data_IF_026316278828
#
_entry.id   IF_026316278828
#
_cell.length_a   1.000
_cell.length_b   1.000
_cell.length_c   1.000
_cell.angle_alpha   90.00
_cell.angle_beta   90.00
_cell.angle_gamma   90.00
#
_symmetry.space_group_name_H-M   'P 1'
#
loop_
_entity.id
_entity.type
_entity.pdbx_description
1 polymer ?
#
# COMPACT_ATOMS: atom_id res chain seq x y z
N UNK A 1 47.61 -34.65 -33.57
CA UNK A 1 45.87 -34.58 -33.80
C UNK A 1 45.71 -34.30 -32.12
N UNK A 2 45.74 -33.36 -31.35
CA UNK A 2 45.67 -33.32 -30.11
C UNK A 2 44.54 -33.28 -29.28
N UNK A 3 44.68 -33.88 -27.90
CA UNK A 3 43.16 -34.47 -27.24
C UNK A 3 43.42 -33.71 -26.18
N UNK A 4 42.48 -32.43 -25.66
CA UNK A 4 42.60 -32.12 -24.31
C UNK A 4 41.38 -32.88 -23.75
N UNK A 5 41.68 -33.69 -22.53
CA UNK A 5 40.91 -34.18 -21.65
C UNK A 5 41.01 -33.63 -20.07
N UNK A 6 39.71 -33.07 -19.78
CA UNK A 6 39.75 -32.08 -18.72
C UNK A 6 39.27 -33.28 -17.54
N UNK A 7 40.04 -33.62 -15.97
CA UNK A 7 39.76 -34.64 -15.53
C UNK A 7 39.38 -33.26 -14.04
N UNK A 8 38.65 -33.48 -12.96
CA UNK A 8 37.97 -32.73 -11.94
C UNK A 8 39.73 -32.00 -11.42
N UNK A 9 39.85 -31.18 -11.46
CA UNK A 9 40.55 -30.55 -11.02
C UNK A 9 42.04 -29.95 -11.04
N UNK A 10 42.81 -30.58 -11.86
CA UNK A 10 44.23 -30.54 -12.57
C UNK A 10 43.97 -30.41 -13.98
N UNK A 11 44.54 -29.22 -14.56
CA UNK A 11 44.85 -29.08 -16.34
C UNK A 11 46.01 -29.62 -16.07
N UNK A 12 46.08 -31.23 -16.93
CA UNK A 12 47.57 -31.87 -17.34
C UNK A 12 47.48 -31.47 -19.09
N UNK A 13 48.32 -30.79 -19.57
CA UNK A 13 48.38 -30.77 -21.29
C UNK A 13 49.63 -31.68 -21.25
N UNK A 14 49.40 -32.99 -22.31
CA UNK A 14 50.92 -33.81 -22.83
C UNK A 14 50.79 -33.17 -23.89
N UNK A 15 51.31 -32.92 -24.48
CA UNK A 15 52.30 -32.77 -25.79
C UNK A 15 53.46 -33.64 -26.25
N UNK A 16 52.46 -34.40 -27.30
CA UNK A 16 53.74 -34.86 -28.11
C UNK A 16 53.74 -34.09 -29.19
N UNK A 17 54.81 -33.42 -30.17
CA UNK A 17 54.84 -32.72 -31.37
C UNK A 17 55.91 -31.81 -31.14
N UNK A 18 56.81 -31.42 -31.93
CA UNK A 18 58.07 -30.38 -31.65
C UNK A 18 57.58 -29.72 -32.69
N UNK A 19 56.34 -28.88 -32.44
CA UNK A 19 56.09 -27.75 -33.28
C UNK A 19 55.97 -26.29 -32.31
N UNK A 20 56.60 -25.88 -32.07
CA UNK A 20 56.66 -24.63 -30.66
C UNK A 20 55.96 -23.05 -31.96
N UNK A 21 55.16 -22.68 -31.87
CA UNK A 21 54.94 -21.82 -32.03
C UNK A 21 53.20 -21.02 -32.10
N UNK A 22 52.40 -22.19 -32.24
CA UNK A 22 51.19 -22.13 -32.24
C UNK A 22 50.26 -22.75 -31.50
N UNK A 23 50.37 -23.55 -30.40
CA UNK A 23 49.57 -24.37 -30.20
C UNK A 23 49.85 -23.36 -28.23
N UNK A 24 51.03 -22.21 -27.73
CA UNK A 24 50.34 -22.10 -26.57
C UNK A 24 49.33 -20.82 -26.38
N UNK A 25 49.08 -19.94 -27.37
CA UNK A 25 47.97 -19.16 -27.38
C UNK A 25 46.07 -19.93 -26.93
N UNK A 26 46.09 -20.48 -27.98
CA UNK A 26 44.97 -21.79 -27.77
C UNK A 26 44.60 -22.36 -26.65
N UNK A 27 45.83 -23.22 -25.56
CA UNK A 27 45.60 -23.56 -24.36
C UNK A 27 45.39 -22.33 -23.45
N UNK A 28 46.25 -21.57 -23.47
CA UNK A 28 46.05 -20.23 -22.87
C UNK A 28 44.62 -19.50 -22.42
N UNK A 29 44.09 -19.71 -24.09
CA UNK A 29 43.22 -18.98 -24.11
C UNK A 29 41.63 -20.37 -23.59
N UNK A 30 42.18 -21.51 -23.50
CA UNK A 30 41.25 -22.12 -23.06
C UNK A 30 40.84 -22.32 -21.05
N UNK A 31 42.51 -22.24 -20.87
CA UNK A 31 42.59 -22.14 -19.09
C UNK A 31 42.01 -21.10 -19.04
N UNK A 32 42.33 -19.80 -19.06
CA UNK A 32 41.68 -18.37 -19.00
C UNK A 32 40.20 -18.24 -19.17
N UNK A 33 39.51 -18.98 -20.10
CA UNK A 33 37.94 -19.04 -20.11
C UNK A 33 37.27 -20.24 -18.83
N UNK A 34 38.08 -21.29 -18.55
CA UNK A 34 37.92 -22.11 -17.36
C UNK A 34 38.14 -21.00 -16.36
N UNK A 35 38.92 -20.50 -15.90
CA UNK A 35 39.24 -19.10 -14.69
C UNK A 35 38.42 -18.59 -14.57
N UNK A 36 37.76 -17.89 -15.59
CA UNK A 36 36.70 -17.20 -15.67
C UNK A 36 35.66 -17.62 -15.70
N UNK A 37 35.00 -18.53 -15.96
CA UNK A 37 33.91 -19.43 -15.83
C UNK A 37 33.73 -19.77 -14.41
N UNK A 38 34.69 -20.54 -13.27
CA UNK A 38 35.01 -20.53 -12.05
C UNK A 38 34.76 -19.22 -11.56
N UNK A 39 35.24 -18.17 -11.99
CA UNK A 39 35.13 -16.49 -11.06
C UNK A 39 33.53 -16.26 -11.02
N UNK A 40 33.12 -16.57 -12.23
CA UNK A 40 31.63 -16.17 -12.83
C UNK A 40 30.86 -16.65 -11.66
N UNK A 41 31.17 -18.50 -11.75
CA UNK A 41 30.23 -19.06 -10.63
C UNK A 41 30.06 -18.79 -9.09
N UNK A 42 31.60 -18.51 -8.77
CA UNK A 42 31.59 -17.91 -7.29
C UNK A 42 31.26 -17.02 -7.01
N UNK A 43 31.25 -15.72 -7.82
CA UNK A 43 30.44 -14.73 -7.83
C UNK A 43 29.07 -15.44 -7.73
N UNK A 44 28.64 -15.38 -8.74
CA UNK A 44 27.62 -16.14 -8.57
C UNK A 44 26.65 -16.52 -7.31
N UNK A 45 27.54 -17.75 -7.12
CA UNK A 45 27.09 -17.97 -5.62
C UNK A 45 27.34 -17.02 -4.58
N UNK A 46 27.98 -16.14 -4.31
CA UNK A 46 27.28 -14.93 -3.62
C UNK A 46 26.52 -14.08 -3.91
N UNK A 47 26.34 -13.62 -5.35
CA UNK A 47 25.32 -12.67 -5.70
C UNK A 47 24.03 -13.24 -5.42
N UNK A 48 23.83 -14.44 -5.85
CA UNK A 48 22.49 -15.21 -5.95
C UNK A 48 21.46 -14.74 -4.36
N UNK A 49 21.73 -15.05 -3.63
CA UNK A 49 20.97 -14.72 -2.19
C UNK A 49 20.30 -13.25 -2.97
N UNK A 50 21.29 -12.51 -3.29
CA UNK A 50 20.98 -11.04 -3.37
C UNK A 50 20.18 -10.83 -4.52
N UNK A 51 20.56 -11.46 -5.72
CA UNK A 51 19.76 -11.32 -7.52
C UNK A 51 18.78 -12.14 -6.96
N UNK A 52 18.54 -13.01 -6.21
CA UNK A 52 17.40 -13.64 -6.08
C UNK A 52 16.21 -12.91 -6.35
N UNK A 53 15.12 -12.72 -7.26
CA UNK A 53 13.35 -12.12 -6.99
C UNK A 53 12.79 -12.38 -5.58
N UNK A 54 12.82 -13.40 -4.85
CA UNK A 54 12.44 -13.70 -3.43
C UNK A 54 13.21 -13.01 -2.65
N UNK A 55 14.19 -13.15 -2.56
CA UNK A 55 15.04 -12.56 -1.14
C UNK A 55 14.87 -11.08 -1.52
N UNK A 56 14.97 -10.49 -3.22
CA UNK A 56 14.82 -9.29 -3.27
C UNK A 56 13.40 -8.81 -2.75
N UNK A 57 12.33 -9.34 -3.32
CA UNK A 57 10.56 -9.34 -2.81
C UNK A 57 10.26 -9.16 -1.15
N UNK A 58 11.23 -10.56 0.03
CA UNK A 58 11.36 -10.51 1.04
C UNK A 58 11.91 -8.93 1.77
N UNK A 59 13.08 -8.56 0.94
CA UNK A 59 13.96 -7.52 1.95
C UNK A 59 12.94 -5.86 1.26
N UNK A 60 12.39 -6.12 -0.10
CA UNK A 60 11.60 -4.76 -0.18
C UNK A 60 10.19 -4.58 0.30
N UNK A 61 9.35 -5.89 1.00
CA UNK A 61 8.97 -6.03 2.03
C UNK A 61 8.60 -6.17 3.51
N UNK A 62 10.24 -6.51 4.04
CA UNK A 62 10.56 -5.60 5.27
C UNK A 62 11.12 -4.13 5.09
N UNK A 63 11.34 -3.42 4.13
CA UNK A 63 12.00 -2.15 3.72
C UNK A 63 11.03 -1.36 3.87
N UNK A 64 10.11 -1.61 3.07
CA UNK A 64 8.69 -0.92 2.68
C UNK A 64 7.44 -0.85 3.82
N UNK A 65 7.53 -0.49 4.10
CA UNK A 65 6.29 0.07 5.24
C UNK A 65 5.27 0.22 4.61
N UNK A 66 4.30 -0.54 4.53
CA UNK A 66 3.02 -0.44 3.97
C UNK A 66 1.61 0.23 4.89
N UNK A 67 1.65 1.08 4.28
CA UNK A 67 0.20 1.95 4.84
C UNK A 67 -0.83 2.02 4.72
N UNK A 68 -1.89 2.72 5.21
CA UNK A 68 -2.99 2.97 4.70
C UNK A 68 -3.29 4.51 4.78
N UNK A 69 -4.28 5.13 3.96
CA UNK A 69 -4.82 6.01 4.64
C UNK A 69 -6.67 6.12 4.67
N UNK A 70 -6.64 6.42 5.71
CA UNK A 70 -8.76 6.40 5.76
C UNK A 70 -8.89 7.96 6.02
N UNK A 71 -10.58 7.93 5.38
CA UNK A 71 -11.10 9.04 5.87
C UNK A 71 -12.75 8.16 6.11
N UNK A 72 -13.02 9.25 7.37
CA UNK A 72 -14.42 8.65 7.43
C UNK A 72 -15.44 10.12 7.63
N UNK A 73 -17.12 9.98 7.39
CA UNK A 73 -17.49 10.95 7.39
C UNK A 73 -18.57 10.49 7.28
N UNK A 74 -19.46 11.86 8.84
CA UNK A 74 -20.78 11.18 9.37
C UNK A 74 -21.41 12.29 9.87
N UNK A 75 -22.63 11.75 10.50
CA UNK A 75 -23.71 12.85 11.29
C UNK A 75 -23.57 12.93 12.58
N UNK A 76 -23.67 13.82 13.38
CA UNK A 76 -23.59 13.58 14.55
C UNK A 76 -25.50 13.09 15.14
N UNK A 77 -25.76 12.25 15.67
CA UNK A 77 -27.22 11.60 15.44
C UNK A 77 -27.06 10.51 16.79
N UNK A 78 -27.63 11.21 18.20
CA UNK A 78 -26.56 12.47 18.95
C UNK A 78 -25.41 12.43 19.26
N UNK A 79 -24.49 10.88 18.77
CA UNK A 79 -23.31 10.32 18.25
C UNK A 79 -22.79 10.64 17.05
N UNK A 80 -21.69 10.49 17.06
CA UNK A 80 -21.19 10.25 15.67
C UNK A 80 -21.48 8.80 14.90
N UNK A 81 -22.06 8.75 13.91
CA UNK A 81 -22.67 8.21 13.05
C UNK A 81 -21.66 8.00 11.46
N UNK A 82 -21.10 7.04 11.04
CA UNK A 82 -20.80 6.80 10.32
C UNK A 82 -21.30 6.92 8.43
N UNK A 83 -21.20 7.46 8.14
CA UNK A 83 -21.75 7.35 6.45
C UNK A 83 -20.84 6.88 5.44
N UNK A 84 -19.81 7.68 5.26
CA UNK A 84 -18.86 7.06 3.97
C UNK A 84 -17.69 7.11 4.69
N UNK A 85 -17.03 5.98 3.91
CA UNK A 85 -15.76 5.76 4.21
C UNK A 85 -14.91 5.76 3.08
N UNK A 86 -13.77 5.90 3.11
CA UNK A 86 -12.60 6.00 2.27
C UNK A 86 -11.61 5.00 2.61
N UNK A 87 -10.79 4.30 2.63
CA UNK A 87 -9.60 3.46 2.46
C UNK A 87 -8.85 3.45 1.53
N UNK A 88 -7.29 3.72 1.68
CA UNK A 88 -6.61 3.82 0.35
C UNK A 88 -5.34 3.01 0.66
N UNK A 89 -4.22 1.87 -0.02
CA UNK A 89 -2.83 1.92 0.09
C UNK A 89 -2.24 2.64 -1.17
N UNK A 90 -3.05 3.26 -2.38
CA UNK A 90 -2.64 3.97 -3.72
C UNK A 90 -2.72 2.66 -4.65
N UNK A 91 -3.22 1.53 -4.73
CA UNK A 91 -3.26 0.49 -5.20
C UNK A 91 -4.41 -0.12 -5.22
N UNK A 92 -4.97 0.06 -4.06
CA UNK A 92 -6.67 -0.51 -4.03
C UNK A 92 -6.87 0.60 -3.27
N UNK A 93 -8.02 0.90 -3.53
CA UNK A 93 -9.60 1.49 -2.97
C UNK A 93 -10.50 1.18 -2.80
N UNK A 94 -10.96 0.97 -1.34
CA UNK A 94 -12.21 1.28 -0.78
C UNK A 94 -13.04 2.11 -0.43
N UNK A 95 -14.50 2.29 -0.95
CA UNK A 95 -15.55 3.44 -0.82
C UNK A 95 -17.15 2.54 -0.28
N UNK A 96 -17.41 2.87 0.65
CA UNK A 96 -18.41 2.63 0.96
C UNK A 96 -19.13 3.48 1.65
N UNK A 97 -20.98 3.42 1.67
CA UNK A 97 -21.75 4.19 1.95
C UNK A 97 -22.66 3.20 2.59
N UNK A 98 -22.83 3.50 4.07
CA UNK A 98 -23.35 2.88 5.00
C UNK A 98 -24.34 3.33 5.34
N UNK A 99 -25.82 2.82 5.18
CA UNK A 99 -27.04 3.19 5.47
C UNK A 99 -27.49 3.29 7.04
N UNK A 100 -28.04 4.31 7.22
CA UNK A 100 -28.64 4.92 9.28
C UNK A 100 -29.07 4.15 10.02
N UNK A 101 -28.58 4.20 10.95
CA UNK A 101 -29.31 3.00 12.02
C UNK A 101 -30.79 3.22 12.16
N UNK A 102 -30.90 4.95 12.27
CA UNK A 102 -32.34 4.87 12.36
C UNK A 102 -32.86 5.82 11.60
N UNK A 103 -34.02 5.30 10.92
CA UNK A 103 -34.84 5.97 9.81
C UNK A 103 -35.01 7.35 9.88
N UNK A 104 -34.28 8.39 8.80
CA UNK A 104 -34.72 10.10 8.89
C UNK A 104 -35.98 10.68 9.71
N UNK A 105 -37.22 10.00 9.74
CA UNK A 105 -38.39 10.49 10.17
C UNK A 105 -38.19 9.99 11.64
N UNK A 106 -37.69 8.95 12.13
CA UNK A 106 -37.52 8.88 13.27
C UNK A 106 -36.46 9.80 14.06
N UNK A 107 -36.12 10.21 13.65
CA UNK A 107 -35.15 11.54 14.30
C UNK A 107 -36.04 12.45 15.15
N UNK A 108 -35.59 13.08 15.59
CA UNK A 108 -36.02 14.05 16.88
C UNK A 108 -35.64 15.23 15.88
N UNK A 109 -36.77 16.48 15.63
CA UNK A 109 -36.98 17.82 14.82
C UNK A 109 -35.57 18.72 14.93
N UNK A 110 -35.08 18.80 15.96
CA UNK A 110 -33.69 19.53 15.90
C UNK A 110 -32.43 19.12 15.32
N UNK A 111 -32.54 17.59 15.35
CA UNK A 111 -31.16 16.64 14.92
C UNK A 111 -32.31 16.91 13.17
N UNK A 112 -33.23 16.01 13.04
CA UNK A 112 -33.85 16.52 11.52
C UNK A 112 -32.72 17.68 10.53
N UNK A 113 -32.99 19.11 11.36
CA UNK A 113 -32.65 20.19 10.93
C UNK A 113 -31.39 20.21 10.69
N UNK A 114 -30.20 19.90 12.17
CA UNK A 114 -29.01 19.87 11.60
C UNK A 114 -28.94 19.12 10.25
N UNK A 115 -29.04 17.38 10.65
CA UNK A 115 -29.12 16.46 8.95
C UNK A 115 -29.20 17.22 7.75
N UNK A 116 -30.25 17.85 7.82
CA UNK A 116 -30.64 18.65 6.48
C UNK A 116 -29.53 19.59 6.23
N UNK A 117 -29.06 20.25 7.13
CA UNK A 117 -27.86 21.64 6.67
C UNK A 117 -26.73 20.42 6.65
N UNK A 118 -25.89 19.51 7.00
CA UNK A 118 -25.10 19.09 6.24
C UNK A 118 -25.43 18.30 5.77
N UNK A 119 -26.16 17.85 5.20
CA UNK A 119 -26.73 16.79 3.50
C UNK A 119 -26.53 18.08 2.19
N UNK A 120 -27.19 19.28 2.96
CA UNK A 120 -27.26 20.44 1.85
C UNK A 120 -25.69 20.84 2.14
N UNK A 121 -25.41 21.48 2.83
CA UNK A 121 -23.84 22.63 3.10
C UNK A 121 -22.45 21.68 3.46
N UNK A 122 -22.42 20.56 3.87
CA UNK A 122 -21.35 19.63 4.31
C UNK A 122 -21.10 18.85 3.26
N UNK A 123 -21.64 17.76 3.83
CA UNK A 123 -21.18 16.32 2.87
C UNK A 123 -22.11 16.26 1.61
N UNK A 124 -23.25 16.63 1.39
CA UNK A 124 -23.31 16.53 -0.22
C UNK A 124 -24.34 14.87 0.08
N UNK A 125 -24.60 14.09 0.70
CA UNK A 125 -24.78 12.89 0.78
C UNK A 125 -26.24 13.35 1.56
N UNK A 126 -27.15 12.14 1.26
CA UNK A 126 -28.29 11.86 2.01
C UNK A 126 -28.58 11.20 2.83
N UNK A 127 -28.91 11.52 3.92
CA UNK A 127 -28.98 10.71 5.64
C UNK A 127 -29.37 9.13 5.34
N UNK A 128 -30.67 9.59 4.36
CA UNK A 128 -31.53 7.96 4.24
C UNK A 128 -31.08 7.28 3.39
N UNK A 129 -29.21 7.64 2.44
CA UNK A 129 -29.08 6.64 1.23
C UNK A 129 -27.96 6.08 1.84
N UNK A 130 -27.31 4.84 0.97
CA UNK A 130 -26.31 3.73 1.30
C UNK A 130 -26.93 2.47 1.20
N UNK A 131 -25.46 1.69 1.32
CA UNK A 131 -25.56 -0.11 0.92
C UNK A 131 -25.16 -1.04 1.82
N UNK A 132 -24.31 -0.16 2.72
CA UNK A 132 -23.51 -0.99 3.53
C UNK A 132 -23.93 -1.13 5.26
N UNK A 133 -24.60 -1.98 5.86
CA UNK A 133 -25.35 -2.15 7.23
C UNK A 133 -24.01 -1.50 8.12
N UNK A 134 -24.02 -0.24 8.96
CA UNK A 134 -23.36 0.48 9.69
C UNK A 134 -22.45 -0.66 10.73
N UNK A 135 -23.52 -1.61 11.32
CA UNK A 135 -23.17 -2.79 12.01
C UNK A 135 -21.84 -3.88 11.38
N UNK A 136 -21.76 -3.66 10.09
CA UNK A 136 -20.10 -4.21 9.39
C UNK A 136 -19.42 -3.57 9.51
N UNK A 137 -19.10 -2.41 9.87
CA UNK A 137 -17.82 -1.36 10.31
C UNK A 137 -16.91 -2.00 10.54
N UNK A 138 -16.74 -2.22 11.85
CA UNK A 138 -15.95 -3.31 12.92
C UNK A 138 -15.11 -4.39 12.59
N UNK A 139 -16.18 -5.03 11.60
CA UNK A 139 -15.83 -5.88 10.97
C UNK A 139 -14.51 -6.30 9.61
N UNK A 140 -15.11 -5.06 8.76
CA UNK A 140 -14.11 -4.30 7.67
C UNK A 140 -13.03 -3.49 8.35
N UNK A 141 -13.16 -3.06 9.08
CA UNK A 141 -11.92 -2.53 9.48
C UNK A 141 -11.18 -3.49 10.01
N UNK A 142 -11.32 -4.51 10.59
CA UNK A 142 -10.68 -5.21 11.36
C UNK A 142 -9.64 -6.55 10.56
N UNK A 143 -10.18 -6.31 9.67
CA UNK A 143 -9.91 -7.41 8.34
C UNK A 143 -9.34 -6.94 7.16
N UNK A 144 -8.97 -5.50 6.94
CA UNK A 144 -8.43 -5.10 6.36
C UNK A 144 -7.46 -3.94 7.35
N UNK A 145 -7.20 -3.32 7.82
CA UNK A 145 -6.26 -2.87 9.44
C UNK A 145 -5.20 -3.17 9.84
N UNK A 146 -5.67 -4.70 9.93
CA UNK A 146 -4.70 -4.98 10.48
C UNK A 146 -3.28 -5.49 9.62
N UNK A 147 -3.38 -5.49 8.35
CA UNK A 147 -2.59 -5.96 6.85
C UNK A 147 -1.61 -5.09 6.84
N UNK A 148 -1.55 -3.56 7.69
CA UNK A 148 -0.69 -2.51 7.34
C UNK A 148 0.63 -1.73 8.62
N UNK A 149 1.15 -1.79 8.32
CA UNK A 149 2.16 -1.36 9.48
C UNK A 149 1.95 0.13 10.25
N UNK A 150 1.10 1.14 9.09
CA UNK A 150 0.74 2.34 10.18
C UNK A 150 -0.82 2.69 9.25
N UNK A 151 -1.35 3.50 9.91
CA UNK A 151 -2.80 3.90 9.45
C UNK A 151 -3.06 5.29 9.67
N UNK A 152 -3.16 6.00 8.45
CA UNK A 152 -2.97 7.76 8.73
C UNK A 152 -4.18 8.06 8.88
N UNK A 153 -4.56 9.06 9.48
CA UNK A 153 -5.84 9.90 9.30
C UNK A 153 -5.55 11.12 9.63
N UNK A 154 -6.43 12.07 9.33
CA UNK A 154 -6.52 13.32 9.83
C UNK A 154 -8.17 14.17 10.65
N UNK A 155 -7.66 14.10 11.57
CA UNK A 155 -8.40 14.71 12.78
C UNK A 155 -8.22 14.00 13.95
N UNK A 156 -8.33 14.57 15.02
CA UNK A 156 -8.43 14.02 16.40
C UNK A 156 -9.93 13.23 16.67
N UNK A 157 -10.61 13.37 15.79
CA UNK A 157 -11.96 13.03 16.36
C UNK A 157 -12.52 11.51 15.47
N UNK A 158 -11.88 11.64 13.99
CA UNK A 158 -11.31 10.68 13.20
C UNK A 158 -10.48 9.46 13.86
N UNK A 159 -9.33 9.61 14.66
CA UNK A 159 -8.34 9.25 15.12
C UNK A 159 -9.14 8.43 15.84
N UNK A 160 -9.99 9.22 17.25
CA UNK A 160 -10.51 8.58 18.10
C UNK A 160 -11.33 7.70 17.87
N UNK A 161 -12.55 7.84 16.85
CA UNK A 161 -13.66 6.81 15.84
C UNK A 161 -12.76 5.45 15.98
N UNK A 162 -11.64 5.53 15.03
CA UNK A 162 -10.82 4.25 15.23
C UNK A 162 -10.65 3.79 15.82
N UNK A 163 -10.07 4.13 16.90
CA UNK A 163 -9.13 3.70 18.17
C UNK A 163 -10.56 2.45 18.75
N UNK A 164 -11.25 3.05 18.76
CA UNK A 164 -12.52 2.40 19.02
C UNK A 164 -12.61 1.11 18.49
N UNK A 165 -12.30 0.62 17.43
CA UNK A 165 -12.21 -0.57 16.43
C UNK A 165 -10.79 -1.40 16.41
N UNK A 166 -9.71 -0.57 16.56
CA UNK A 166 -8.22 -0.84 16.55
C UNK A 166 -7.83 -0.11 17.49
N UNK A 167 -7.69 -1.25 18.68
CA UNK A 167 -7.09 -0.36 19.85
C UNK A 167 -5.84 -0.70 19.72
N UNK A 168 -5.18 -1.92 19.03
CA UNK A 168 -3.54 -2.38 18.91
C UNK A 168 -3.28 -1.96 17.66
N UNK A 169 -4.00 -1.35 16.66
CA UNK A 169 -3.25 -0.69 15.76
C UNK A 169 -2.91 0.61 15.65
N UNK A 170 -1.54 0.64 15.04
CA UNK A 170 -0.58 1.93 14.77
C UNK A 170 -1.36 3.24 13.75
N UNK A 171 -2.35 3.99 14.65
CA UNK A 171 -2.99 4.87 13.85
C UNK A 171 -2.43 6.66 14.31
N UNK A 172 -1.96 6.95 13.23
CA UNK A 172 -1.37 8.39 12.91
C UNK A 172 -2.14 9.96 12.74
N UNK A 173 -2.33 10.09 13.44
CA UNK A 173 -2.77 11.34 13.16
C UNK A 173 -2.12 12.64 12.19
N UNK A 174 -2.73 12.96 11.60
CA UNK A 174 -1.85 13.36 10.32
C UNK A 174 -1.57 15.13 10.27
N UNK A 175 -2.46 15.47 11.75
CA UNK A 175 -2.54 16.88 12.16
C UNK A 175 -1.37 17.32 12.61
N UNK A 176 -0.57 16.04 13.22
CA UNK A 176 0.61 16.59 13.99
C UNK A 176 1.87 16.54 13.02
N UNK A 177 1.78 16.59 11.36
CA UNK A 177 3.05 17.12 10.90
C UNK A 177 2.41 18.50 10.56
N UNK A 178 3.73 19.26 10.29
CA UNK A 178 3.99 20.35 9.28
C UNK A 178 3.54 20.48 8.27
N UNK A 179 2.50 21.02 7.85
CA UNK A 179 2.24 21.60 6.11
C UNK A 179 0.97 20.29 6.05
N UNK A 180 0.41 19.75 7.06
CA UNK A 180 -0.50 18.29 6.73
C UNK A 180 -1.88 18.64 5.74
N UNK A 181 -2.01 18.37 4.74
CA UNK A 181 -3.27 19.53 3.99
C UNK A 181 -4.63 20.04 4.41
N UNK A 182 -4.99 21.01 4.00
CA UNK A 182 -6.44 21.10 4.83
C UNK A 182 -7.49 20.74 3.79
N UNK A 183 -8.37 19.86 4.73
CA UNK A 183 -9.52 19.04 4.19
C UNK A 183 -10.66 20.02 3.96
N UNK A 184 -10.43 20.95 2.36
CA UNK A 184 -11.80 21.80 2.50
C UNK A 184 -12.51 20.66 1.41
N UNK A 185 -13.81 21.55 0.92
CA UNK A 185 -14.49 20.97 0.18
C UNK A 185 -14.24 21.32 -1.48
N UNK A 186 -14.32 19.91 -1.98
CA UNK A 186 -13.95 19.95 -3.50
C UNK A 186 -14.88 19.28 -4.78
N UNK A 187 -14.31 19.41 -5.63
CA UNK A 187 -14.94 18.86 -6.29
C UNK A 187 -15.25 17.38 -6.53
N UNK A 188 -16.54 16.75 -6.00
CA UNK A 188 -16.45 15.62 -5.69
C UNK A 188 -16.22 14.46 -6.70
N UNK A 189 -15.17 13.50 -6.30
CA UNK A 189 -14.98 12.27 -7.44
C UNK A 189 -15.91 10.85 -7.43
N UNK A 190 -16.71 11.02 -6.41
CA UNK A 190 -17.52 9.69 -6.49
C UNK A 190 -19.04 10.40 -6.75
N UNK A 191 -19.77 8.90 -7.33
CA UNK A 191 -20.89 9.26 -7.15
C UNK A 191 -22.45 9.24 -7.00
N UNK A 192 -21.89 9.52 -5.35
CA UNK A 192 -22.67 9.47 -4.51
C UNK A 192 -23.44 10.79 -3.79
N UNK A 193 -22.88 11.86 -4.35
CA UNK A 193 -22.99 13.01 -3.50
C UNK A 193 -24.00 13.91 -4.32
N UNK A 194 -25.05 14.66 -4.38
CA UNK A 194 -25.75 15.39 -4.76
C UNK A 194 -25.33 16.56 -4.97
N UNK A 195 -24.52 17.26 -4.50
CA UNK A 195 -23.12 18.06 -4.55
C UNK A 195 -22.80 18.12 -5.81
N UNK A 196 -21.90 19.27 -6.53
CA UNK A 196 -20.75 19.50 -7.06
C UNK A 196 -19.57 19.81 -6.02
N UNK A 197 -19.85 20.43 -4.99
CA UNK A 197 -18.44 20.61 -3.73
C UNK A 197 -19.03 19.88 -2.62
N UNK A 198 -18.11 19.33 -1.96
CA UNK A 198 -18.88 18.65 -1.06
C UNK A 198 -17.31 18.33 -0.11
N UNK A 199 -17.37 17.74 1.15
CA UNK A 199 -16.24 17.17 1.91
C UNK A 199 -16.34 15.37 1.47
N UNK A 200 -15.94 14.87 0.47
CA UNK A 200 -15.76 13.74 0.52
C UNK A 200 -14.43 12.75 0.75
N UNK A 201 -15.10 11.80 0.97
CA UNK A 201 -14.06 10.72 1.66
C UNK A 201 -13.17 10.00 0.29
N UNK A 202 -13.46 10.09 -0.66
CA UNK A 202 -12.44 9.43 -1.46
C UNK A 202 -12.04 10.46 -1.94
N UNK A 203 -12.08 11.98 -2.34
CA UNK A 203 -11.47 13.23 -2.44
C UNK A 203 -10.26 13.26 -1.13
N UNK A 204 -10.63 13.25 -0.29
CA UNK A 204 -9.91 13.41 1.06
C UNK A 204 -9.05 12.26 1.35
N UNK A 205 -9.25 10.96 1.33
CA UNK A 205 -7.77 9.83 0.97
C UNK A 205 -6.89 9.88 -0.22
N UNK A 206 -7.67 9.95 -1.33
CA UNK A 206 -6.55 10.55 -2.45
C UNK A 206 -5.60 11.67 -2.60
N UNK A 207 -5.97 12.63 -1.85
CA UNK A 207 -5.12 13.79 -1.22
C UNK A 207 -4.24 13.72 -0.22
N UNK A 208 -4.63 12.79 0.87
CA UNK A 208 -4.14 12.42 1.97
C UNK A 208 -2.46 11.40 1.87
N UNK A 209 -3.19 10.43 0.75
CA UNK A 209 -2.24 9.91 -0.12
C UNK A 209 -0.81 10.09 -0.66
N UNK A 210 -1.51 10.97 -1.27
CA UNK A 210 -0.39 11.97 -2.36
C UNK A 210 0.69 12.86 -1.61
N UNK A 211 0.36 13.32 -0.48
CA UNK A 211 1.30 14.03 0.35
C UNK A 211 1.69 13.29 1.30
N UNK A 212 1.44 11.68 1.52
CA UNK A 212 2.35 11.19 1.75
C UNK A 212 3.82 9.88 1.44
N UNK A 213 3.11 10.07 -0.08
CA UNK A 213 3.94 9.45 -0.99
C UNK A 213 5.25 10.55 -1.40
#
# INVERSE_FOLDING_TARGET
MSKVVIFTGEVQVNSWDDEEDRTSDWVRVVVDRHRFNQRIKKIGEILDPVLMSQHREKIYRQRMKRFLVIDIQGFNVPEFIAKELSITDGSHSIHLLFKPPIPFLKLEEKIRKNVKWLEKNFHGLRYSCGHVELNLLPSILKRICPLYDAIYVKGHQKLEYLKKYLPSSNIINLEHYANAPVLNKRNVSCFYHTVYKSSCTVSNVDMLYNYLK
#
